data_IF_230300465173
#
_entry.id   IF_230300465173
#
_cell.length_a   1.000
_cell.length_b   1.000
_cell.length_c   1.000
_cell.angle_alpha   90.00
_cell.angle_beta   90.00
_cell.angle_gamma   90.00
#
_symmetry.space_group_name_H-M   'P 1'
#
loop_
_entity.id
_entity.type
_entity.pdbx_description
1 polymer ?
#
# COMPACT_ATOMS: atom_id res chain seq x y z
N UNK A 1 -10.52 15.60 14.09
CA UNK A 1 -10.47 13.54 13.44
C UNK A 1 -9.67 13.81 12.49
N UNK A 2 -8.85 13.27 12.65
CA UNK A 2 -7.71 12.98 11.72
C UNK A 2 -7.45 12.24 10.36
N UNK A 3 -7.56 11.63 9.05
CA UNK A 3 -7.80 10.85 8.16
C UNK A 3 -6.20 9.87 8.17
N UNK A 4 -6.93 8.52 8.22
CA UNK A 4 -6.16 7.56 8.09
C UNK A 4 -7.05 6.64 6.79
N UNK A 5 -6.11 6.69 5.43
CA UNK A 5 -6.23 5.62 4.62
C UNK A 5 -4.75 4.70 3.79
N UNK A 6 -4.90 4.00 3.24
CA UNK A 6 -3.62 3.15 2.29
C UNK A 6 -4.49 2.52 1.26
N UNK A 7 -3.28 2.13 0.48
CA UNK A 7 -3.28 1.74 -0.38
C UNK A 7 -1.73 0.55 -0.37
N UNK A 8 -2.30 -0.62 -1.63
CA UNK A 8 -1.28 -1.41 -1.61
C UNK A 8 -0.96 -2.05 -3.38
N UNK A 9 0.34 -2.23 -3.72
CA UNK A 9 0.89 -2.34 -4.75
C UNK A 9 1.92 -3.99 -4.79
N UNK A 10 1.83 -4.72 -5.68
CA UNK A 10 1.70 -5.86 -5.47
C UNK A 10 2.87 -5.79 -7.42
N UNK A 11 4.12 -6.10 -6.93
CA UNK A 11 4.76 -5.90 -8.31
C UNK A 11 4.82 -7.56 -8.83
N UNK A 12 4.08 -7.03 -9.72
CA UNK A 12 3.60 -8.21 -10.84
C UNK A 12 3.40 -7.38 -12.35
N UNK A 13 3.18 -8.20 -13.13
CA UNK A 13 2.68 -7.62 -14.49
C UNK A 13 1.53 -8.71 -15.38
N UNK A 14 1.32 -9.36 -14.36
CA UNK A 14 0.00 -10.37 -14.56
C UNK A 14 -1.27 -10.16 -13.65
N UNK A 15 -2.51 -8.99 -14.53
CA UNK A 15 -3.34 -8.73 -13.92
C UNK A 15 -4.06 -9.76 -13.34
N UNK A 16 -4.33 -11.03 -15.01
CA UNK A 16 -5.30 -12.05 -13.57
C UNK A 16 -4.91 -12.89 -12.60
N UNK A 17 -3.32 -13.27 -12.66
CA UNK A 17 -2.35 -13.69 -11.49
C UNK A 17 -2.88 -13.10 -9.66
N UNK A 18 -2.81 -11.71 -10.61
CA UNK A 18 -3.04 -10.55 -9.05
C UNK A 18 -4.75 -11.20 -8.50
N UNK A 19 -5.69 -10.71 -9.51
CA UNK A 19 -7.25 -10.98 -9.13
C UNK A 19 -7.10 -12.13 -8.74
N UNK A 20 -6.68 -13.55 -9.17
CA UNK A 20 -6.94 -14.40 -8.34
C UNK A 20 -6.01 -14.83 -6.64
N UNK A 21 -5.09 -13.98 -6.62
CA UNK A 21 -4.90 -13.81 -5.23
C UNK A 21 -5.41 -13.00 -4.60
N UNK A 22 -6.22 -11.82 -4.75
CA UNK A 22 -7.01 -11.13 -4.35
C UNK A 22 -8.20 -11.52 -3.76
N UNK A 23 -8.90 -12.63 -4.54
CA UNK A 23 -10.00 -13.55 -4.61
C UNK A 23 -9.65 -14.30 -3.30
N UNK A 24 -8.69 -15.03 -3.75
CA UNK A 24 -8.25 -15.77 -2.70
C UNK A 24 -7.61 -15.41 -0.85
N UNK A 25 -7.66 -14.15 -1.12
CA UNK A 25 -7.27 -12.92 0.17
C UNK A 25 -8.56 -13.06 0.72
N UNK A 26 -9.51 -12.36 0.16
CA UNK A 26 -11.08 -12.55 0.17
C UNK A 26 -12.15 -13.54 0.66
N UNK A 27 -11.94 -14.71 0.07
CA UNK A 27 -12.41 -15.83 0.76
C UNK A 27 -11.90 -16.80 1.91
N UNK A 28 -10.35 -16.83 1.23
CA UNK A 28 -9.65 -17.84 2.62
C UNK A 28 -8.98 -17.08 3.68
N UNK A 29 -8.91 -15.52 3.67
CA UNK A 29 -8.26 -14.50 4.52
C UNK A 29 -9.10 -13.74 5.04
N UNK A 30 -10.18 -13.54 4.79
CA UNK A 30 -11.14 -13.05 5.03
C UNK A 30 -11.28 -11.89 6.40
N UNK A 31 -11.01 -12.74 7.69
CA UNK A 31 -10.55 -11.70 8.63
C UNK A 31 -9.49 -11.01 8.45
N UNK A 32 -8.96 -10.95 7.82
CA UNK A 32 -7.36 -10.08 7.93
C UNK A 32 -8.22 -8.64 7.06
N UNK A 33 -9.36 -9.03 6.40
CA UNK A 33 -10.17 -7.49 5.64
C UNK A 33 -11.35 -7.60 7.15
N UNK A 34 -10.92 -8.01 8.05
CA UNK A 34 -11.91 -7.26 8.90
C UNK A 34 -13.27 -7.73 9.21
N UNK A 35 -13.42 -8.84 8.31
CA UNK A 35 -14.46 -9.81 8.21
C UNK A 35 -14.60 -11.42 9.34
N UNK A 36 -15.51 -11.04 10.19
CA UNK A 36 -15.60 -11.93 11.12
C UNK A 36 -16.41 -13.43 10.71
N UNK A 37 -16.38 -14.21 11.02
CA UNK A 37 -17.02 -15.93 10.54
C UNK A 37 -18.14 -16.15 10.73
N UNK A 38 -18.61 -14.94 11.83
CA UNK A 38 -19.42 -15.32 13.07
C UNK A 38 -20.99 -14.23 12.63
N UNK A 39 -20.94 -13.67 11.35
CA UNK A 39 -21.93 -13.00 11.03
C UNK A 39 -22.44 -13.24 9.27
N UNK A 40 -23.86 -13.30 9.03
CA UNK A 40 -24.57 -13.10 7.86
C UNK A 40 -24.16 -12.83 6.73
N UNK A 41 -23.77 -13.02 5.54
CA UNK A 41 -22.95 -12.89 4.30
C UNK A 41 -23.05 -11.86 4.39
N UNK A 42 -21.73 -11.03 4.87
CA UNK A 42 -21.24 -9.70 4.55
C UNK A 42 -21.30 -9.50 2.85
N UNK A 43 -21.73 -8.33 3.01
CA UNK A 43 -21.72 -7.64 1.47
C UNK A 43 -20.67 -8.36 0.47
N UNK A 44 -20.52 -8.52 -0.54
CA UNK A 44 -19.33 -8.50 -1.40
C UNK A 44 -18.15 -8.32 -1.27
N UNK A 45 -17.17 -8.65 -1.01
CA UNK A 45 -15.76 -7.59 -0.37
C UNK A 45 -15.25 -6.63 -2.45
N UNK A 46 -14.95 -5.85 -2.49
CA UNK A 46 -14.89 -4.95 -3.71
C UNK A 46 -13.90 -4.56 -3.34
N UNK A 47 -12.68 -4.49 -4.53
CA UNK A 47 -11.48 -3.85 -4.85
C UNK A 47 -11.49 -3.28 -5.67
N UNK A 48 -10.85 -2.41 -6.20
CA UNK A 48 -10.57 -1.20 -6.96
C UNK A 48 -9.43 -1.73 -7.38
N UNK A 49 -8.73 -1.88 -8.49
CA UNK A 49 -7.67 -3.05 -9.29
C UNK A 49 -6.93 -1.87 -10.42
N UNK A 50 -6.53 -1.35 -10.53
CA UNK A 50 -5.38 -0.98 -11.41
C UNK A 50 -3.86 -1.11 -12.06
N UNK A 51 -3.73 -1.50 -13.29
CA UNK A 51 -2.33 -1.54 -13.29
C UNK A 51 -1.09 -0.36 -13.23
N UNK A 52 -0.82 0.53 -12.78
CA UNK A 52 -0.25 1.71 -12.39
C UNK A 52 0.94 1.73 -13.01
N UNK A 53 1.89 0.99 -13.32
CA UNK A 53 2.74 1.16 -14.84
C UNK A 53 3.10 -0.59 -14.86
N UNK A 54 4.56 -0.68 -15.59
CA UNK A 54 4.31 -2.23 -16.03
C UNK A 54 4.59 -3.09 -15.58
N UNK A 55 5.26 -2.98 -14.03
CA UNK A 55 5.16 -3.75 -12.88
C UNK A 55 4.76 -3.89 -11.61
N UNK A 56 3.76 -2.79 -11.56
CA UNK A 56 3.20 -2.88 -10.48
C UNK A 56 1.62 -2.92 -10.72
N UNK A 57 0.79 -3.22 -9.77
CA UNK A 57 -0.60 -3.57 -9.95
C UNK A 57 -1.22 -2.52 -8.43
N UNK A 58 -1.72 -1.75 -8.52
CA UNK A 58 -2.46 -1.14 -6.98
C UNK A 58 -3.65 -1.32 -7.00
N UNK A 59 -3.99 -1.36 -5.52
CA UNK A 59 -5.12 -2.25 -5.24
C UNK A 59 -5.77 -1.09 -4.01
N UNK A 60 -7.17 -0.43 -4.34
CA UNK A 60 -7.98 -0.09 -3.09
C UNK A 60 -8.78 -0.63 -2.62
N UNK A 61 -8.95 -0.60 -1.28
CA UNK A 61 -10.20 -1.54 -0.58
C UNK A 61 -10.65 -0.37 0.52
N UNK A 62 -11.63 -0.43 1.09
CA UNK A 62 -12.16 0.32 2.17
C UNK A 62 -11.23 0.01 3.70
N UNK A 63 -11.25 -1.40 4.03
CA UNK A 63 -10.17 -1.83 5.23
C UNK A 63 -8.85 -1.42 4.87
N UNK A 64 -8.55 -0.61 3.87
CA UNK A 64 -7.47 -0.62 3.99
C UNK A 64 -6.92 0.64 4.47
N UNK A 65 -6.25 0.67 5.96
CA UNK A 65 -5.71 1.83 6.64
C UNK A 65 -4.71 1.68 7.54
N UNK A 66 -4.20 2.88 7.75
CA UNK A 66 -3.33 2.34 9.08
C UNK A 66 -3.26 1.70 10.33
N UNK A 67 -2.53 0.52 10.38
CA UNK A 67 -2.64 -0.42 11.39
C UNK A 67 -3.42 -1.96 10.80
N UNK A 68 -4.49 -2.22 9.85
CA UNK A 68 -4.43 -3.07 9.08
C UNK A 68 -3.71 -3.50 7.99
N UNK A 69 -3.23 -2.48 7.02
CA UNK A 69 -2.93 -2.65 5.82
C UNK A 69 -1.37 -3.75 5.60
N UNK A 70 -0.51 -3.74 6.80
CA UNK A 70 0.56 -4.20 6.96
C UNK A 70 0.60 -5.87 7.12
N UNK A 71 -0.92 -6.13 7.62
CA UNK A 71 -1.40 -7.20 7.92
C UNK A 71 -1.47 -8.08 6.49
N UNK A 72 -2.11 -7.34 5.75
CA UNK A 72 -2.85 -7.26 4.56
C UNK A 72 -1.51 -7.72 3.36
N UNK A 73 -0.70 -6.61 3.43
CA UNK A 73 0.48 -7.18 2.76
C UNK A 73 1.35 -7.98 2.44
N UNK A 74 1.26 -8.55 4.18
CA UNK A 74 2.80 -9.68 4.55
C UNK A 74 1.25 -11.23 4.10
N UNK A 75 0.06 -10.63 3.96
CA UNK A 75 -0.66 -12.07 3.68
C UNK A 75 -0.42 -11.95 2.19
N UNK A 76 -0.71 -11.10 1.39
CA UNK A 76 -0.42 -11.02 -0.39
C UNK A 76 0.91 -11.33 -0.23
N UNK A 77 1.89 -10.86 -0.12
CA UNK A 77 3.23 -11.11 -0.16
C UNK A 77 3.26 -12.59 -0.27
N UNK A 78 2.80 -13.40 0.58
CA UNK A 78 2.91 -14.99 0.49
C UNK A 78 1.71 -15.83 -0.54
N UNK A 79 0.44 -15.15 -0.93
CA UNK A 79 -0.68 -15.64 -1.67
C UNK A 79 0.26 -15.21 -3.04
N UNK A 80 0.80 -14.17 -3.72
CA UNK A 80 1.49 -13.84 -4.91
C UNK A 80 3.00 -14.60 -5.21
N UNK A 81 3.75 -14.98 -3.94
CA UNK A 81 4.90 -15.51 -4.38
C UNK A 81 5.72 -13.49 -4.97
N UNK A 82 5.22 -12.42 -4.83
CA UNK A 82 6.03 -11.26 -4.95
C UNK A 82 6.30 -10.11 -4.25
N UNK A 83 7.05 -9.48 -4.61
CA UNK A 83 6.68 -8.22 -3.70
C UNK A 83 5.22 -7.44 -3.21
N UNK A 84 5.11 -7.25 -2.33
CA UNK A 84 3.97 -6.19 -1.70
C UNK A 84 4.22 -5.06 -1.59
N UNK A 85 4.15 -3.71 -1.51
CA UNK A 85 4.22 -2.53 -1.19
C UNK A 85 2.92 -2.10 -1.03
N UNK A 86 3.16 -1.69 0.75
CA UNK A 86 1.75 -0.83 1.31
C UNK A 86 2.38 0.72 1.47
N UNK A 87 1.69 1.71 1.17
CA UNK A 87 1.55 3.03 1.32
C UNK A 87 0.68 3.49 2.18
N UNK A 88 0.63 3.94 2.87
CA UNK A 88 -0.36 4.35 4.51
C UNK A 88 -0.19 5.75 4.77
N UNK A 89 -1.54 6.53 5.21
CA UNK A 89 -1.19 7.80 5.74
C UNK A 89 -2.02 7.91 6.79
N UNK A 90 -1.47 9.09 7.34
CA UNK A 90 -2.09 9.61 8.73
C UNK A 90 -2.42 11.28 8.80
N UNK A 91 -3.40 11.65 8.86
CA UNK A 91 -3.34 13.09 8.91
C UNK A 91 -2.65 13.49 8.16
N UNK A 92 -2.19 13.33 7.31
CA UNK A 92 -1.41 13.98 6.27
C UNK A 92 0.37 14.31 7.13
N UNK A 93 0.71 13.77 8.25
CA UNK A 93 1.65 13.67 9.17
C UNK A 93 2.64 12.87 9.21
N UNK A 94 2.11 11.90 8.87
CA UNK A 94 2.58 10.04 8.07
C UNK A 94 2.62 9.62 6.78
N UNK A 95 3.64 9.74 6.02
CA UNK A 95 3.41 8.51 5.18
C UNK A 95 4.41 7.74 5.45
N UNK A 96 3.58 6.31 5.46
CA UNK A 96 4.54 5.06 5.73
C UNK A 96 4.74 4.23 4.55
N UNK A 97 5.95 3.47 4.63
CA UNK A 97 5.99 2.99 3.30
C UNK A 97 6.51 1.31 3.93
N UNK A 98 6.07 0.29 3.34
CA UNK A 98 6.57 -0.76 3.71
C UNK A 98 6.44 -1.96 2.45
N UNK A 99 7.83 -2.93 2.50
CA UNK A 99 7.59 -3.47 1.56
C UNK A 99 7.49 -4.76 2.00
N UNK A 100 7.30 -5.94 1.34
CA UNK A 100 6.85 -7.34 1.81
C UNK A 100 7.15 -8.31 1.11
N UNK A 101 8.18 -9.51 1.84
CA UNK A 101 8.37 -10.72 0.39
C UNK A 101 7.74 -11.63 1.10
N UNK A 102 7.12 -12.84 0.69
CA UNK A 102 7.16 -14.35 1.21
C UNK A 102 6.56 -14.00 2.80
N UNK A 103 6.11 -13.40 2.94
CA UNK A 103 4.97 -13.26 4.46
C UNK A 103 6.02 -12.09 5.61
N UNK A 104 6.94 -11.92 5.09
CA UNK A 104 8.38 -11.01 5.97
C UNK A 104 8.07 -10.12 5.56
N UNK A 105 8.44 -8.63 6.33
CA UNK A 105 8.72 -7.22 5.88
C UNK A 105 10.37 -7.49 5.71
N UNK A 106 10.69 -6.46 4.35
CA UNK A 106 12.17 -6.63 3.85
C UNK A 106 12.66 -5.24 4.18
N UNK A 107 11.88 -4.24 4.04
CA UNK A 107 12.21 -2.98 4.05
C UNK A 107 11.06 -2.33 4.57
N UNK A 108 11.15 -1.06 5.55
CA UNK A 108 10.14 -0.04 6.30
C UNK A 108 10.41 1.61 6.41
N UNK A 109 10.13 2.63 6.27
CA UNK A 109 10.62 3.76 6.08
C UNK A 109 8.96 4.77 6.53
N UNK A 110 9.18 5.08 7.46
CA UNK A 110 7.87 6.54 7.36
C UNK A 110 8.41 7.97 7.44
N UNK A 111 8.11 8.92 6.84
CA UNK A 111 8.25 9.71 6.29
C UNK A 111 7.36 10.98 6.96
N UNK A 112 7.98 11.85 8.04
CA UNK A 112 7.43 12.77 9.16
C UNK A 112 8.54 13.52 9.58
N UNK A 113 7.84 14.69 9.97
CA UNK A 113 8.65 15.77 10.81
C UNK A 113 8.95 15.65 11.80
N UNK A 114 10.12 15.66 12.44
CA UNK A 114 10.85 15.34 13.81
C UNK A 114 9.59 15.42 14.66
N UNK A 115 9.09 16.26 14.62
CA UNK A 115 8.03 16.83 16.20
C UNK A 115 7.04 15.60 16.10
N UNK A 116 6.32 15.67 14.79
CA UNK A 116 5.68 14.17 14.90
C UNK A 116 6.14 13.10 15.55
N UNK A 117 7.31 12.18 15.15
CA UNK A 117 8.34 11.63 15.95
C UNK A 117 8.26 11.61 17.64
N UNK A 118 8.72 12.44 17.51
CA UNK A 118 8.49 12.89 19.14
C UNK A 118 7.14 12.86 19.90
N UNK A 119 6.10 13.02 19.16
CA UNK A 119 4.48 12.94 19.59
C UNK A 119 4.01 11.51 19.69
N UNK A 120 4.45 10.60 18.81
CA UNK A 120 4.39 9.07 18.02
C UNK A 120 5.06 8.82 19.32
N UNK A 121 5.29 8.48 20.42
CA UNK A 121 6.29 7.30 21.07
C UNK A 121 6.62 6.22 20.42
N UNK A 122 5.44 5.78 19.70
CA UNK A 122 5.05 4.33 18.96
C UNK A 122 5.51 4.19 17.94
N UNK A 123 6.22 5.51 17.17
CA UNK A 123 6.72 5.28 15.78
C UNK A 123 8.02 5.07 15.22
N UNK A 124 8.05 4.25 14.71
CA UNK A 124 9.38 3.17 14.43
C UNK A 124 9.16 2.21 13.76
N UNK A 125 10.46 2.25 12.71
CA UNK A 125 10.13 1.09 11.41
C UNK A 125 10.24 -0.14 11.93
N UNK A 126 9.72 -1.39 11.57
CA UNK A 126 10.13 -2.50 11.94
C UNK A 126 10.84 -2.91 11.48
N UNK A 127 11.59 -2.88 10.07
CA UNK A 127 12.68 -2.85 9.44
C UNK A 127 13.41 -2.11 8.04
N UNK A 128 14.76 -1.33 8.78
CA UNK A 128 15.15 -0.46 7.75
C UNK A 128 16.26 -1.23 7.18
N UNK A 129 16.03 -1.42 5.60
CA UNK A 129 16.95 -1.91 4.35
C UNK A 129 16.95 -1.13 3.60
N UNK A 130 17.61 -0.02 3.14
CA UNK A 130 17.18 0.64 2.17
C UNK A 130 17.73 0.17 0.99
N UNK A 131 19.02 -0.48 0.77
CA UNK A 131 19.16 -1.35 -0.28
C UNK A 131 18.13 -2.14 -0.77
N UNK A 132 16.91 -2.77 -0.18
CA UNK A 132 16.31 -3.68 -0.51
C UNK A 132 15.26 -2.54 -1.37
N UNK A 133 14.84 -1.56 -0.53
CA UNK A 133 13.99 -0.69 -0.57
C UNK A 133 14.46 -0.05 -2.19
N UNK A 134 15.55 0.41 -2.39
CA UNK A 134 15.83 0.95 -3.69
C UNK A 134 15.74 -0.15 -4.24
N UNK A 135 16.38 -1.03 -4.58
CA UNK A 135 16.42 -2.36 -5.51
C UNK A 135 15.13 -2.56 -6.03
N UNK A 136 13.83 -2.51 -5.22
CA UNK A 136 12.92 -3.42 -4.95
C UNK A 136 11.88 -1.99 -6.20
N UNK A 137 12.19 -0.74 -5.88
CA UNK A 137 11.63 0.15 -6.24
C UNK A 137 11.98 0.54 -7.85
N UNK A 138 12.81 0.54 -7.61
CA UNK A 138 13.83 0.11 -9.19
C UNK A 138 14.63 1.80 -9.43
N UNK A 139 14.90 2.39 -8.20
CA UNK A 139 15.56 4.04 -8.25
C UNK A 139 16.58 4.09 -8.04
N UNK A 140 17.40 4.84 -9.38
CA UNK A 140 18.41 4.65 -9.22
C UNK A 140 19.06 5.61 -7.81
N UNK A 141 20.37 5.30 -8.06
CA UNK A 141 21.11 5.29 -6.46
C UNK A 141 21.56 7.00 -6.21
N UNK A 142 21.73 7.70 -7.29
CA UNK A 142 21.55 9.46 -7.52
C UNK A 142 20.06 9.91 -6.75
N UNK A 143 18.95 9.37 -7.15
CA UNK A 143 17.79 9.76 -6.97
C UNK A 143 17.16 8.96 -5.28
N UNK A 144 17.48 8.38 -5.30
CA UNK A 144 17.54 7.22 -3.81
C UNK A 144 17.75 8.23 -2.47
N UNK A 145 19.58 8.74 -2.52
CA UNK A 145 19.67 9.39 -1.78
C UNK A 145 19.03 10.37 -1.28
N UNK A 146 18.80 11.42 -2.37
CA UNK A 146 17.51 12.49 -2.06
C UNK A 146 16.08 12.46 -1.53
N UNK A 147 16.08 11.19 -2.50
CA UNK A 147 14.30 10.78 -1.57
C UNK A 147 14.35 10.14 -0.12
N UNK A 148 15.14 9.26 0.74
CA UNK A 148 15.11 8.66 2.01
C UNK A 148 15.13 10.18 2.57
N UNK A 149 16.05 11.60 2.35
CA UNK A 149 16.31 12.49 3.47
C UNK A 149 15.12 13.11 3.74
N UNK A 150 14.02 12.84 2.67
CA UNK A 150 12.98 13.96 3.16
C UNK A 150 11.84 13.34 4.22
N UNK A 151 11.74 14.60 4.88
CA UNK A 151 10.54 14.56 6.00
C UNK A 151 9.36 14.90 5.96
N UNK A 152 9.51 15.64 5.15
CA UNK A 152 7.75 16.10 4.54
C UNK A 152 6.76 15.30 3.80
N UNK A 153 5.79 14.46 4.77
CA UNK A 153 5.16 13.77 3.76
C UNK A 153 4.48 13.31 2.58
N UNK A 154 3.88 14.57 2.28
CA UNK A 154 3.57 15.02 0.88
C UNK A 154 4.48 15.31 0.09
N UNK A 155 5.73 15.54 0.09
CA UNK A 155 6.67 15.53 -0.63
C UNK A 155 7.70 14.19 -0.87
N UNK A 156 7.46 13.16 0.16
CA UNK A 156 7.89 11.92 -0.22
C UNK A 156 7.13 11.12 -1.15
N UNK A 157 5.71 10.94 -0.92
CA UNK A 157 5.16 10.64 -1.77
C UNK A 157 5.11 11.11 -3.05
N UNK A 158 5.05 12.28 -3.52
CA UNK A 158 5.04 12.90 -4.56
C UNK A 158 6.46 12.53 -5.12
N UNK A 159 7.46 12.47 -4.37
CA UNK A 159 8.86 12.46 -5.05
C UNK A 159 8.69 10.73 -5.61
N UNK A 160 7.97 10.07 -4.96
CA UNK A 160 8.13 8.32 -4.77
C UNK A 160 7.04 8.12 -6.47
N UNK A 161 5.84 8.87 -6.31
CA UNK A 161 4.89 8.72 -7.36
C UNK A 161 5.51 9.41 -8.69
N UNK A 162 6.29 10.45 -8.87
CA UNK A 162 7.67 10.11 -10.12
C UNK A 162 8.55 9.16 -10.56
N UNK A 163 9.29 9.06 -8.96
CA UNK A 163 10.17 8.18 -9.32
C UNK A 163 9.71 6.82 -10.05
N UNK A 164 8.56 6.63 -9.45
CA UNK A 164 7.68 4.76 -9.89
C UNK A 164 6.99 4.82 -10.76
N UNK A 165 6.31 6.05 -11.07
CA UNK A 165 5.21 6.48 -11.83
C UNK A 165 3.99 5.68 -11.50
N UNK A 166 4.03 5.56 -10.63
CA UNK A 166 2.71 5.52 -9.70
C UNK A 166 1.77 6.13 -9.09
N UNK A 167 0.65 6.25 -8.66
CA UNK A 167 -0.23 7.20 -8.26
C UNK A 167 -0.08 6.27 -6.82
N UNK A 168 0.44 6.79 -5.60
CA UNK A 168 0.37 6.72 -4.18
C UNK A 168 -0.32 6.96 -3.68
N UNK A 169 -1.41 8.28 -3.78
CA UNK A 169 -1.79 9.37 -2.85
C UNK A 169 -3.34 9.02 -3.96
N UNK A 170 -3.61 7.99 -3.27
CA UNK A 170 -5.50 7.25 -3.76
C UNK A 170 -6.02 6.77 -2.41
N UNK A 171 -7.28 6.89 -2.65
CA UNK A 171 -7.97 6.61 -1.35
C UNK A 171 -9.35 6.06 -2.39
N UNK A 172 -9.57 5.20 -1.75
CA UNK A 172 -11.03 4.35 -2.01
C UNK A 172 -11.93 4.94 -2.27
N UNK A 173 -12.54 5.72 -1.33
CA UNK A 173 -13.43 6.80 -1.07
C UNK A 173 -13.70 7.90 -2.38
N UNK A 174 -12.56 8.03 -3.11
CA UNK A 174 -12.43 9.04 -3.87
C UNK A 174 -12.62 8.35 -5.11
N UNK A 175 -12.80 7.07 -5.94
CA UNK A 175 -13.33 6.37 -6.82
C UNK A 175 -14.44 7.15 -7.25
N UNK A 176 -15.66 6.83 -6.98
CA UNK A 176 -16.83 7.74 -7.06
C UNK A 176 -16.89 8.74 -7.69
N UNK A 177 -15.67 9.68 -7.40
CA UNK A 177 -16.19 11.22 -7.20
C UNK A 177 -14.98 12.01 -7.83
N UNK A 178 -13.52 10.94 -8.31
CA UNK A 178 -12.79 11.47 -9.17
C UNK A 178 -13.08 10.91 -10.71
N UNK A 179 -13.59 11.19 -11.98
CA UNK A 179 -13.41 10.95 -12.65
C UNK A 179 -12.49 9.97 -13.26
N UNK A 180 -10.97 10.66 -13.34
CA UNK A 180 -9.86 9.98 -13.22
C UNK A 180 -9.26 8.50 -12.90
N UNK A 181 -10.06 8.20 -11.30
CA UNK A 181 -9.46 7.38 -10.57
C UNK A 181 -10.48 6.47 -11.17
N UNK A 182 -11.87 6.60 -11.37
CA UNK A 182 -12.71 5.43 -11.61
C UNK A 182 -12.59 5.20 -13.68
N UNK A 183 -11.74 5.48 -14.20
CA UNK A 183 -11.33 5.57 -15.40
C UNK A 183 -10.21 4.11 -15.21
N UNK A 184 -9.29 4.84 -14.36
CA UNK A 184 -8.12 3.90 -14.03
C UNK A 184 -8.06 2.72 -13.12
N UNK A 185 -9.45 2.69 -12.41
CA UNK A 185 -9.56 1.42 -11.39
C UNK A 185 -10.18 1.07 -11.56
N UNK A 186 -10.21 -0.52 -11.81
CA UNK A 186 -11.55 -1.37 -12.38
C UNK A 186 -12.10 -1.74 -10.77
N UNK A 187 -13.88 -1.85 -11.13
CA UNK A 187 -14.03 -2.80 -9.49
C UNK A 187 -14.03 -4.21 -9.73
N UNK A 188 -13.80 -5.04 -8.98
CA UNK A 188 -13.91 -6.18 -8.65
C UNK A 188 -14.44 -6.57 -7.41
N UNK A 189 -15.63 -7.87 -7.43
CA UNK A 189 -16.17 -8.50 -6.67
C UNK A 189 -16.42 -9.90 -6.28
N UNK A 190 -15.84 -9.99 -5.02
CA UNK A 190 -15.67 -11.19 -4.46
C UNK A 190 -16.75 -11.70 -3.72
#
# INVERSE_FOLDING_TARGET
MGRSFANLHIKSNNLEKTVEALRELSEGHASVLGKSNDRAPESKVVMYVSKSNENWISVLHDYFVWGTVKEIGRTLSLLTQEPVMTAGYINEEIFELSLFENGNIQAERIFCEQWTRDEYEQLGEEHINDDYLQRTLNIRHEDFDGFIGITSPEQAVDKLSELTGMSLWCDWEWVPYEETLGERFKKYEF
#
